data_IF_250836238669
#
_entry.id   IF_250836238669
#
_cell.length_a   1.000
_cell.length_b   1.000
_cell.length_c   1.000
_cell.angle_alpha   90.00
_cell.angle_beta   90.00
_cell.angle_gamma   90.00
#
_symmetry.space_group_name_H-M   'P 1'
#
loop_
_entity.id
_entity.type
_entity.pdbx_description
1 polymer ?
#
# COMPACT_ATOMS: atom_id res chain seq x y z
N UNK A 1 -1.00 -25.50 -6.69
CA UNK A 1 -1.80 -25.80 -5.64
C UNK A 1 -1.96 -24.55 -5.41
N UNK A 2 -3.44 -24.14 -5.34
CA UNK A 2 -4.28 -23.02 -4.81
C UNK A 2 -3.51 -22.83 -3.31
N UNK A 3 -3.51 -21.20 -3.10
CA UNK A 3 -3.84 -20.82 -1.72
C UNK A 3 -5.04 -21.01 -1.17
N UNK A 4 -5.12 -21.75 0.44
CA UNK A 4 -6.16 -21.64 1.24
C UNK A 4 -6.35 -20.54 1.71
N UNK A 5 -7.24 -20.11 2.20
CA UNK A 5 -8.02 -19.04 2.86
C UNK A 5 -7.38 -18.71 4.01
N UNK A 6 -6.15 -17.41 4.34
CA UNK A 6 -5.48 -17.42 5.43
C UNK A 6 -4.05 -18.35 5.34
N UNK A 7 -3.87 -18.32 3.88
CA UNK A 7 -2.29 -18.73 4.16
C UNK A 7 -1.45 -17.62 4.01
N UNK A 8 -0.27 -17.90 4.69
CA UNK A 8 0.53 -16.94 4.52
C UNK A 8 1.74 -16.94 3.54
N UNK A 9 1.94 -16.19 2.69
CA UNK A 9 2.99 -15.64 1.57
C UNK A 9 3.65 -14.80 1.62
N UNK A 10 5.03 -14.64 1.15
CA UNK A 10 5.44 -13.71 0.88
C UNK A 10 5.39 -13.07 -0.75
N UNK A 11 4.92 -11.64 -1.28
CA UNK A 11 4.45 -11.03 -2.21
C UNK A 11 5.57 -10.32 -2.74
N UNK A 12 5.97 -10.26 -3.46
CA UNK A 12 7.06 -9.24 -4.28
C UNK A 12 5.83 -8.38 -5.41
N UNK A 13 6.00 -7.49 -5.59
CA UNK A 13 5.08 -6.46 -6.26
C UNK A 13 5.48 -5.32 -7.08
N UNK A 14 5.07 -4.67 -8.05
CA UNK A 14 5.05 -3.48 -8.37
C UNK A 14 3.51 -2.88 -9.06
N UNK A 15 3.50 -2.18 -8.69
CA UNK A 15 1.88 -1.90 -8.76
C UNK A 15 1.81 -0.10 -9.09
N UNK A 16 0.69 0.05 -10.37
CA UNK A 16 0.81 1.03 -11.65
C UNK A 16 -0.84 1.16 -11.39
N UNK A 17 -1.14 2.42 -11.95
CA UNK A 17 -2.14 3.11 -12.89
C UNK A 17 -1.69 2.22 -14.27
N UNK A 18 -2.83 1.95 -14.79
CA UNK A 18 -3.03 1.25 -16.14
C UNK A 18 -2.98 2.38 -17.07
N UNK A 19 -3.40 3.50 -17.07
CA UNK A 19 -3.58 4.39 -18.33
C UNK A 19 -2.15 5.22 -18.73
N UNK A 20 -1.63 5.57 -17.14
CA UNK A 20 -0.55 6.53 -17.75
C UNK A 20 1.09 5.48 -17.46
N UNK A 21 0.93 4.07 -16.56
CA UNK A 21 1.85 3.18 -16.46
C UNK A 21 2.26 3.89 -14.99
N UNK A 22 2.47 4.72 -14.37
CA UNK A 22 2.29 5.66 -12.89
C UNK A 22 2.95 4.46 -12.06
N UNK A 23 3.66 3.96 -11.69
CA UNK A 23 4.39 3.22 -10.40
C UNK A 23 3.61 4.27 -9.37
N UNK A 24 2.81 3.34 -8.32
CA UNK A 24 2.63 4.28 -7.08
C UNK A 24 2.81 3.33 -5.66
N UNK A 25 3.03 2.19 -6.11
CA UNK A 25 3.82 1.38 -4.94
C UNK A 25 4.46 0.25 -5.61
N UNK A 26 5.66 -0.18 -4.79
CA UNK A 26 6.53 -1.11 -5.35
C UNK A 26 7.32 -1.89 -3.84
N UNK A 27 7.65 -3.46 -4.17
CA UNK A 27 8.27 -4.07 -3.01
C UNK A 27 9.75 -3.47 -3.53
N UNK A 28 10.17 -3.71 -4.62
CA UNK A 28 11.38 -3.84 -5.39
C UNK A 28 11.73 -2.08 -5.13
N UNK A 29 13.23 -2.34 -4.64
CA UNK A 29 13.90 -1.04 -4.63
C UNK A 29 14.44 -0.45 -5.77
N UNK A 30 14.74 -1.74 -6.76
CA UNK A 30 14.98 -0.68 -7.88
C UNK A 30 13.81 -0.34 -8.76
N UNK A 31 12.90 -1.09 -8.50
CA UNK A 31 11.74 -0.17 -9.42
C UNK A 31 10.91 1.45 -8.32
N UNK A 32 11.38 1.36 -7.46
CA UNK A 32 11.31 2.82 -6.53
C UNK A 32 12.26 3.71 -7.08
N UNK A 33 13.42 3.07 -6.66
CA UNK A 33 14.19 4.16 -7.70
C UNK A 33 13.93 4.83 -9.00
N UNK A 34 13.78 3.91 -9.92
CA UNK A 34 13.60 4.25 -11.23
C UNK A 34 11.83 5.01 -11.38
N UNK A 35 11.29 4.64 -10.50
CA UNK A 35 10.30 5.72 -10.68
C UNK A 35 9.69 7.28 -9.61
N UNK A 36 10.88 7.24 -8.97
CA UNK A 36 10.81 8.41 -7.48
C UNK A 36 10.11 8.25 -6.56
N UNK A 37 10.02 6.86 -6.14
CA UNK A 37 9.26 6.55 -5.12
C UNK A 37 10.28 5.95 -3.77
N UNK A 38 11.54 5.98 -3.97
CA UNK A 38 12.41 5.62 -3.23
C UNK A 38 12.65 6.38 -2.04
N UNK A 39 12.45 5.67 -1.07
CA UNK A 39 12.38 6.21 0.42
C UNK A 39 13.60 5.40 1.20
N UNK A 40 14.71 5.67 1.95
CA UNK A 40 15.89 5.09 2.74
C UNK A 40 15.25 5.01 3.67
N UNK A 41 14.57 5.09 4.50
CA UNK A 41 13.40 4.84 5.50
C UNK A 41 12.54 3.44 5.49
N UNK A 42 12.37 3.30 4.60
CA UNK A 42 11.38 2.13 3.64
C UNK A 42 12.38 0.79 3.60
N UNK A 43 11.90 -0.18 4.00
CA UNK A 43 12.38 -1.77 3.71
C UNK A 43 11.36 -2.15 2.23
N UNK A 44 12.43 -2.62 1.31
CA UNK A 44 12.11 -3.24 -0.08
C UNK A 44 12.62 -4.37 -0.11
N UNK A 45 11.52 -5.02 0.49
CA UNK A 45 11.35 -6.57 1.13
C UNK A 45 9.82 -7.35 0.21
N UNK A 46 9.93 -8.50 -0.29
CA UNK A 46 8.67 -9.29 -0.02
C UNK A 46 7.85 -9.37 1.20
N UNK A 47 6.41 -8.55 0.81
CA UNK A 47 5.66 -8.49 2.02
C UNK A 47 4.59 -9.68 2.31
N UNK A 48 4.72 -9.75 3.65
CA UNK A 48 3.80 -10.66 4.07
C UNK A 48 2.57 -10.82 4.40
N UNK A 49 1.61 -11.47 3.44
CA UNK A 49 0.30 -11.29 2.82
C UNK A 49 -0.26 -12.67 3.33
N UNK A 50 -2.11 -12.84 3.97
CA UNK A 50 -2.55 -13.65 4.30
C UNK A 50 -3.14 -13.44 3.48
N UNK A 51 -3.27 -14.85 2.29
CA UNK A 51 -4.74 -14.76 1.28
C UNK A 51 -6.02 -14.85 1.84
N UNK A 52 -6.87 -14.11 1.17
CA UNK A 52 -8.16 -14.21 1.48
C UNK A 52 -8.57 -13.39 2.51
N UNK A 53 -7.93 -12.75 3.10
CA UNK A 53 -8.22 -12.09 4.25
C UNK A 53 -8.17 -10.58 4.34
N UNK A 54 -8.06 -10.02 3.21
CA UNK A 54 -8.03 -8.48 2.82
C UNK A 54 -6.91 -7.71 3.35
N UNK A 55 -5.73 -8.57 3.11
CA UNK A 55 -4.40 -7.96 4.09
C UNK A 55 -3.84 -7.01 2.51
N UNK A 56 -4.53 -6.82 1.36
CA UNK A 56 -4.53 -6.35 -0.19
C UNK A 56 -5.54 -6.14 -0.56
N UNK A 57 -5.78 -5.23 -1.41
CA UNK A 57 -6.74 -4.56 -2.23
C UNK A 57 -7.66 -6.08 -2.83
N UNK A 58 -9.02 -6.23 -2.24
CA UNK A 58 -9.93 -7.10 -3.29
C UNK A 58 -9.38 -8.10 -4.60
N UNK A 59 -8.94 -7.33 -5.52
CA UNK A 59 -8.95 -7.94 -6.74
C UNK A 59 -7.51 -8.75 -6.77
N UNK A 60 -7.08 -7.77 -6.09
CA UNK A 60 -5.62 -9.13 -5.52
C UNK A 60 -5.84 -9.86 -5.07
N UNK A 61 -6.57 -9.88 -3.95
CA UNK A 61 -6.54 -11.13 -2.76
C UNK A 61 -7.56 -11.76 -3.51
N UNK A 62 -8.14 -11.51 -4.13
CA UNK A 62 -8.90 -12.93 -5.34
C UNK A 62 -7.64 -13.34 -5.96
N UNK A 63 -7.24 -12.60 -6.96
CA UNK A 63 -6.49 -13.21 -7.73
C UNK A 63 -5.40 -14.42 -7.11
N UNK A 64 -4.66 -13.81 -6.08
CA UNK A 64 -3.79 -14.85 -5.23
C UNK A 64 -4.19 -16.01 -4.50
N UNK A 65 -5.24 -16.29 -4.72
CA UNK A 65 -6.20 -17.07 -3.82
C UNK A 65 -6.14 -18.65 -5.08
N UNK A 66 -5.73 -18.26 -6.44
CA UNK A 66 -5.27 -19.19 -7.92
C UNK A 66 -4.18 -19.02 -8.07
N UNK A 67 -3.20 -18.49 -7.46
CA UNK A 67 -1.75 -18.61 -8.00
C UNK A 67 -1.19 -19.38 -6.97
N UNK A 68 0.42 -19.91 -7.71
CA UNK A 68 1.10 -20.87 -6.99
C UNK A 68 2.72 -19.85 -7.06
N UNK A 69 3.34 -20.81 -5.72
CA UNK A 69 4.60 -20.17 -5.44
C UNK A 69 5.45 -20.34 -6.77
N UNK A 70 6.33 -19.04 -7.01
CA UNK A 70 7.31 -18.90 -8.03
C UNK A 70 6.81 -18.26 -9.29
N UNK A 71 5.28 -18.16 -9.32
CA UNK A 71 4.67 -17.92 -10.12
C UNK A 71 4.38 -16.26 -10.48
N UNK A 72 5.11 -15.70 -11.70
CA UNK A 72 4.57 -14.28 -11.76
C UNK A 72 3.35 -14.37 -12.93
N UNK A 73 2.71 -12.66 -12.16
CA UNK A 73 1.61 -12.42 -13.18
C UNK A 73 1.42 -11.15 -13.03
N UNK A 74 0.76 -10.72 -14.14
CA UNK A 74 -0.05 -8.99 -14.51
C UNK A 74 -1.17 -9.41 -13.69
N UNK A 75 -2.15 -8.74 -12.75
CA UNK A 75 -3.15 -8.67 -12.53
C UNK A 75 -3.84 -7.28 -12.47
N UNK A 76 -4.98 -7.04 -13.39
CA UNK A 76 -5.73 -6.10 -13.32
C UNK A 76 -6.85 -5.72 -12.44
N UNK A 77 -6.50 -4.49 -11.86
CA UNK A 77 -7.81 -4.65 -10.76
C UNK A 77 -8.53 -3.31 -11.25
N UNK A 78 -9.83 -3.52 -11.12
CA UNK A 78 -10.67 -2.50 -11.49
C UNK A 78 -10.90 -1.65 -10.35
N UNK A 79 -11.67 -0.40 -10.66
CA UNK A 79 -11.77 0.51 -9.43
C UNK A 79 -12.93 -0.12 -8.13
N UNK A 80 -13.63 -0.89 -8.33
CA UNK A 80 -14.36 -1.67 -7.57
C UNK A 80 -14.18 -2.40 -6.61
N UNK A 81 -12.78 -3.30 -7.10
CA UNK A 81 -12.19 -4.08 -6.56
C UNK A 81 -10.94 -3.70 -6.14
N UNK A 82 -10.68 -2.29 -5.84
CA UNK A 82 -9.76 -1.47 -5.68
C UNK A 82 -9.73 -0.46 -4.96
N UNK A 83 -9.42 0.93 -5.31
CA UNK A 83 -9.54 2.17 -4.36
C UNK A 83 -11.22 2.41 -4.62
N UNK A 84 -12.04 1.75 -5.17
CA UNK A 84 -13.27 2.22 -5.18
C UNK A 84 -14.00 3.23 -6.40
N UNK A 85 -14.80 3.15 -6.74
CA UNK A 85 -14.91 4.45 -7.95
C UNK A 85 -14.84 5.80 -7.22
N UNK A 86 -15.16 7.41 -7.94
CA UNK A 86 -15.06 8.79 -7.59
C UNK A 86 -16.39 8.79 -7.31
N UNK A 87 -16.50 9.54 -6.28
CA UNK A 87 -17.88 9.78 -5.57
C UNK A 87 -17.93 11.94 -5.88
N UNK A 88 -18.74 12.18 -6.44
CA UNK A 88 -19.01 13.41 -6.76
C UNK A 88 -19.25 14.22 -5.63
N UNK A 89 -20.45 13.34 -4.31
CA UNK A 89 -20.44 14.27 -3.32
C UNK A 89 -18.87 14.51 -2.67
N UNK A 90 -18.24 13.87 -2.51
CA UNK A 90 -16.76 14.22 -2.21
C UNK A 90 -15.69 15.31 -3.05
N UNK A 91 -16.71 16.09 -3.99
CA UNK A 91 -15.43 17.12 -4.51
C UNK A 91 -16.79 18.39 -3.89
N UNK A 92 -16.02 19.37 -3.56
CA UNK A 92 -16.20 20.79 -2.80
C UNK A 92 -16.16 21.79 -3.59
N UNK A 93 -17.28 22.66 -4.16
CA UNK A 93 -16.65 23.86 -4.44
C UNK A 93 -16.89 24.83 -2.90
N UNK A 94 -15.99 25.56 -2.36
CA UNK A 94 -15.48 26.28 -0.99
C UNK A 94 -14.83 27.96 -1.60
N UNK A 95 -15.22 28.99 -0.88
CA UNK A 95 -14.71 30.14 -0.91
C UNK A 95 -12.68 30.23 -0.62
N UNK A 96 -12.43 30.40 -1.99
CA UNK A 96 -10.74 30.25 -1.32
C UNK A 96 -10.13 31.12 0.05
N UNK A 97 -10.64 31.78 0.30
CA UNK A 97 -10.48 32.34 1.68
C UNK A 97 -10.81 31.22 3.21
N UNK A 98 -11.51 30.35 2.83
CA UNK A 98 -11.52 28.88 3.76
C UNK A 98 -9.89 28.75 3.69
N UNK A 99 -9.32 28.76 3.22
CA UNK A 99 -7.72 28.13 2.82
C UNK A 99 -6.63 28.92 4.37
N UNK A 100 -7.22 29.61 4.84
CA UNK A 100 -6.34 30.65 5.48
C UNK A 100 -5.48 31.36 5.07
N UNK A 101 -4.40 31.41 5.49
CA UNK A 101 -2.82 32.18 4.86
C UNK A 101 -2.45 31.39 3.54
N UNK A 102 -2.53 30.19 3.04
CA UNK A 102 -2.09 29.54 1.90
C UNK A 102 -2.72 30.15 1.06
N UNK A 103 -4.18 30.54 0.74
CA UNK A 103 -5.03 30.55 -0.05
C UNK A 103 -4.49 31.21 -0.97
N UNK A 104 -3.77 32.21 -1.14
CA UNK A 104 -3.29 32.81 -2.76
C UNK A 104 -2.06 32.14 -3.13
N UNK A 105 -1.55 31.21 -2.47
CA UNK A 105 -0.40 30.64 -2.69
C UNK A 105 -0.57 29.13 -3.97
N UNK A 106 -1.59 28.44 -3.07
CA UNK A 106 -2.21 26.80 -4.18
C UNK A 106 -2.38 27.21 -5.22
N UNK A 107 -1.98 26.06 -6.36
CA UNK A 107 -2.39 25.69 -6.97
C UNK A 107 -3.00 24.27 -7.47
N UNK A 108 -3.67 24.29 -8.86
CA UNK A 108 -4.19 23.22 -9.20
C UNK A 108 -3.54 21.71 -8.92
N UNK A 109 -3.61 20.93 -8.59
CA UNK A 109 -3.24 19.76 -8.20
C UNK A 109 -2.66 19.84 -7.02
N UNK A 110 -2.44 20.89 -5.83
CA UNK A 110 -1.52 20.80 -4.53
C UNK A 110 -2.95 20.31 -3.65
N UNK A 111 -1.83 19.15 -2.67
CA UNK A 111 -3.06 18.55 -1.81
C UNK A 111 -2.72 19.83 -0.36
N UNK A 112 -4.26 19.83 0.02
CA UNK A 112 -4.37 20.93 0.93
C UNK A 112 -5.25 19.47 2.09
N UNK A 113 -4.71 20.22 3.04
CA UNK A 113 -6.18 19.89 4.87
C UNK A 113 -7.17 20.44 4.90
N UNK A 114 -8.41 20.65 5.16
CA UNK A 114 -9.25 21.26 5.56
C UNK A 114 -10.37 20.17 6.15
N UNK A 115 -11.00 20.74 7.22
CA UNK A 115 -11.95 19.75 8.86
C UNK A 115 -11.37 18.65 8.79
N UNK A 116 -10.18 18.32 8.99
CA UNK A 116 -9.48 17.04 9.20
C UNK A 116 -9.36 16.20 7.80
N UNK A 117 -9.69 16.84 6.72
CA UNK A 117 -9.90 16.04 5.21
C UNK A 117 -8.73 16.54 4.46
N UNK A 118 -7.75 15.39 3.82
CA UNK A 118 -7.06 15.87 3.17
C UNK A 118 -7.55 15.88 1.53
N UNK A 119 -7.53 16.46 0.87
CA UNK A 119 -7.82 16.64 -0.71
C UNK A 119 -7.03 17.50 -1.95
N UNK A 120 -7.25 17.35 -2.85
CA UNK A 120 -6.49 18.07 -4.21
C UNK A 120 -7.67 18.88 -4.83
N UNK A 121 -6.37 20.05 -4.77
CA UNK A 121 -7.49 21.29 -5.97
C UNK A 121 -7.38 20.75 -7.13
N UNK A 122 -8.75 20.68 -7.56
CA UNK A 122 -9.05 20.44 -8.96
C UNK A 122 -9.56 21.71 -9.62
N UNK A 123 -9.40 22.77 -9.24
CA UNK A 123 -10.30 24.21 -10.12
C UNK A 123 -10.09 25.30 -9.08
N UNK A 124 -9.50 26.32 -9.11
CA UNK A 124 -9.14 27.56 -8.33
C UNK A 124 -9.71 28.94 -9.70
N UNK A 125 -11.05 29.67 -9.42
CA UNK A 125 -11.25 30.54 -10.26
C UNK A 125 -12.55 31.70 -9.57
N UNK A 126 -12.78 32.85 -9.67
CA UNK A 126 -13.65 33.47 -9.16
C UNK A 126 -13.71 33.36 -7.70
N UNK A 127 -12.46 33.66 -7.15
CA UNK A 127 -12.48 33.39 -5.33
C UNK A 127 -13.26 32.36 -4.75
N UNK A 128 -13.23 30.98 -5.46
CA UNK A 128 -13.85 29.91 -5.10
C UNK A 128 -12.12 28.66 -5.55
N UNK A 129 -12.05 27.97 -4.53
CA UNK A 129 -11.50 26.36 -5.58
C UNK A 129 -12.39 25.05 -5.28
N UNK A 130 -12.20 24.30 -6.04
CA UNK A 130 -12.61 23.31 -6.05
C UNK A 130 -12.10 22.10 -5.27
N UNK A 131 -12.45 21.45 -4.34
CA UNK A 131 -11.17 20.16 -3.94
C UNK A 131 -12.26 19.20 -3.79
N UNK A 132 -11.11 18.08 -4.03
CA UNK A 132 -11.43 16.32 -4.52
C UNK A 132 -10.76 15.64 -3.25
N UNK A 133 -11.81 15.22 -1.91
CA UNK A 133 -11.55 14.65 -1.23
C UNK A 133 -11.53 13.00 -1.80
N UNK A 134 -11.72 12.51 -2.91
CA UNK A 134 -11.45 11.10 -3.10
C UNK A 134 -10.38 10.84 -2.99
N UNK A 135 -9.93 9.29 -3.03
CA UNK A 135 -8.73 8.89 -2.92
C UNK A 135 -7.95 9.26 -4.41
N UNK A 136 -6.75 9.64 -4.26
CA UNK A 136 -5.79 10.27 -5.41
C UNK A 136 -6.36 8.87 -6.95
N UNK A 137 -6.31 7.63 -6.38
CA UNK A 137 -6.32 6.62 -7.15
C UNK A 137 -8.32 6.25 -6.99
N UNK A 138 -8.61 6.92 -6.48
CA UNK A 138 -9.80 6.23 -7.07
C UNK A 138 -10.69 6.46 -8.58
N UNK A 139 -11.58 5.19 -9.30
CA UNK A 139 -11.95 4.95 -10.56
C UNK A 139 -10.75 4.80 -11.41
N UNK A 140 -9.60 4.34 -10.62
CA UNK A 140 -8.36 3.99 -11.92
C UNK A 140 -8.56 2.37 -12.14
N UNK A 141 -8.13 2.32 -13.10
CA UNK A 141 -7.85 0.11 -12.91
C UNK A 141 -6.29 0.50 -12.85
N UNK A 142 -5.88 -0.57 -12.14
CA UNK A 142 -4.49 -0.67 -11.50
C UNK A 142 -4.01 -2.16 -12.38
N UNK A 143 -2.95 -1.83 -12.14
CA UNK A 143 -1.72 -3.46 -12.50
C UNK A 143 -0.88 -3.46 -11.41
N UNK A 144 -1.43 -5.09 -11.33
CA UNK A 144 -0.12 -5.66 -10.16
C UNK A 144 0.63 -6.34 -11.23
N UNK A 145 2.07 -6.63 -11.01
CA UNK A 145 2.85 -7.14 -11.35
C UNK A 145 3.71 -8.08 -10.10
N UNK A 146 3.01 -9.31 -10.41
CA UNK A 146 3.29 -10.14 -8.89
C UNK A 146 4.05 -11.26 -9.11
N UNK A 147 5.13 -11.33 -8.03
CA UNK A 147 5.97 -12.59 -7.53
C UNK A 147 5.35 -13.23 -6.04
N UNK A 148 5.10 -14.27 -6.37
CA UNK A 148 4.89 -15.11 -4.81
C UNK A 148 6.21 -15.80 -4.62
N UNK A 149 6.93 -15.45 -3.97
CA UNK A 149 8.47 -15.87 -3.12
C UNK A 149 8.45 -16.90 -2.45
N UNK A 150 7.53 -17.10 -1.77
CA UNK A 150 7.88 -18.66 -0.87
C UNK A 150 6.37 -18.24 -0.14
N UNK A 151 5.87 -19.95 0.38
CA UNK A 151 4.42 -19.56 1.05
C UNK A 151 5.26 -20.31 2.89
N UNK A 152 4.78 -19.47 3.52
CA UNK A 152 5.11 -19.72 5.17
C UNK A 152 4.30 -20.77 5.68
N UNK A 153 4.75 -21.95 5.60
CA UNK A 153 4.54 -23.18 6.67
C UNK A 153 4.74 -23.50 7.93
N UNK A 154 5.97 -23.08 8.31
CA UNK A 154 6.03 -23.55 9.61
C UNK A 154 5.79 -22.50 10.50
N UNK A 155 5.34 -22.68 11.99
CA UNK A 155 5.05 -21.97 12.97
C UNK A 155 5.74 -20.95 13.37
N UNK A 156 7.29 -21.13 13.03
CA UNK A 156 8.22 -20.33 13.60
C UNK A 156 8.48 -19.14 12.87
N UNK A 157 8.57 -19.57 11.51
CA UNK A 157 7.85 -19.01 9.67
C UNK A 157 7.25 -17.65 10.21
N UNK A 158 6.07 -18.42 10.50
CA UNK A 158 4.78 -17.60 10.78
C UNK A 158 5.21 -16.71 11.77
N UNK A 159 5.75 -16.86 12.96
CA UNK A 159 5.91 -15.76 13.92
C UNK A 159 6.52 -15.27 14.06
N UNK A 160 7.78 -15.30 13.35
CA UNK A 160 9.18 -14.34 12.58
C UNK A 160 8.55 -12.94 12.08
N UNK A 161 7.53 -13.67 11.02
CA UNK A 161 6.95 -12.80 9.47
C UNK A 161 6.26 -12.17 10.15
N UNK A 162 4.98 -12.42 10.91
CA UNK A 162 4.08 -11.44 11.79
C UNK A 162 4.41 -10.61 12.81
N UNK A 163 5.36 -10.73 13.16
CA UNK A 163 5.96 -10.16 14.21
C UNK A 163 7.04 -8.55 13.38
N UNK A 164 7.69 -9.45 12.37
CA UNK A 164 8.27 -8.23 11.32
C UNK A 164 7.43 -7.12 10.90
N UNK A 165 6.42 -7.87 10.78
CA UNK A 165 5.39 -7.08 10.01
C UNK A 165 4.94 -5.52 11.22
N UNK A 166 4.65 -6.42 12.35
CA UNK A 166 4.64 -5.32 13.45
C UNK A 166 5.29 -4.79 13.88
N UNK A 167 6.95 -4.84 13.96
CA UNK A 167 7.65 -4.27 14.84
C UNK A 167 8.78 -3.75 13.69
N UNK A 168 9.16 -3.02 13.16
CA UNK A 168 10.22 -1.76 12.47
C UNK A 168 11.36 -2.77 12.75
N UNK A 169 11.56 -3.58 13.31
CA UNK A 169 12.66 -4.09 13.67
C UNK A 169 14.16 -4.81 12.61
N UNK A 170 15.22 -4.22 12.44
CA UNK A 170 16.50 -5.39 11.90
C UNK A 170 16.25 -6.47 12.12
N UNK A 171 16.34 -7.40 11.19
CA UNK A 171 16.52 -8.94 11.42
C UNK A 171 18.03 -9.07 12.31
N UNK A 172 18.87 -8.45 12.38
CA UNK A 172 19.76 -8.48 13.04
C UNK A 172 19.97 -8.11 14.93
N UNK A 173 18.92 -7.33 14.83
CA UNK A 173 18.27 -7.21 16.21
C UNK A 173 17.59 -7.75 17.56
N UNK A 174 16.63 -8.22 16.80
CA UNK A 174 15.45 -9.42 17.30
C UNK A 174 16.06 -10.76 16.90
N UNK A 175 16.08 -11.89 18.17
CA UNK A 175 16.20 -13.26 17.83
C UNK A 175 15.10 -13.70 17.94
N UNK A 176 14.18 -14.49 17.56
CA UNK A 176 13.26 -14.97 17.67
C UNK A 176 13.65 -16.68 18.11
N UNK A 177 13.02 -17.28 19.37
CA UNK A 177 12.95 -18.24 19.07
C UNK A 177 11.34 -19.15 19.66
N UNK A 178 11.40 -19.98 18.88
CA UNK A 178 9.93 -20.73 19.06
C UNK A 178 10.31 -22.15 19.68
N UNK A 179 9.26 -23.14 20.96
CA UNK A 179 9.13 -23.88 21.64
C UNK A 179 7.95 -23.83 22.05
N UNK A 180 6.86 -24.72 21.28
CA UNK A 180 5.65 -25.47 21.25
C UNK A 180 4.71 -24.64 22.03
N UNK A 181 5.12 -24.03 23.08
CA UNK A 181 4.56 -22.91 23.80
C UNK A 181 4.40 -21.67 24.17
N UNK A 182 5.63 -21.28 23.83
CA UNK A 182 6.38 -20.08 24.56
C UNK A 182 7.29 -19.12 23.00
N UNK A 183 6.71 -18.17 22.93
CA UNK A 183 7.73 -17.02 21.78
C UNK A 183 8.47 -16.35 22.69
N UNK A 184 9.89 -16.63 22.61
CA UNK A 184 11.47 -15.97 23.14
C UNK A 184 11.48 -14.75 22.05
N UNK A 185 11.79 -13.63 22.48
CA UNK A 185 12.12 -12.88 21.60
C UNK A 185 13.02 -11.83 22.69
N UNK A 186 13.62 -11.74 21.40
CA UNK A 186 15.32 -11.06 22.47
C UNK A 186 15.75 -9.85 21.66
N UNK A 187 15.39 -8.81 22.17
CA UNK A 187 15.88 -7.36 21.53
C UNK A 187 17.19 -6.75 21.81
N UNK A 188 18.08 -6.53 21.05
CA UNK A 188 18.89 -5.93 21.37
C UNK A 188 18.82 -4.50 21.68
N UNK A 189 19.76 -4.09 23.15
CA UNK A 189 19.56 -2.35 23.22
C UNK A 189 19.76 -1.49 22.80
N UNK A 190 19.84 -1.68 21.34
CA UNK A 190 20.22 -0.29 20.76
C UNK A 190 18.84 0.27 19.69
N UNK A 191 17.26 0.02 20.10
CA UNK A 191 16.15 0.10 19.35
C UNK A 191 16.14 1.65 19.93
N UNK A 192 16.70 2.21 19.39
CA UNK A 192 16.49 4.36 19.53
C UNK A 192 15.79 4.62 17.99
#
# INVERSE_FOLDING_TARGET
MTFDKGSLILLDYTARIKDNGEIFETTIEEDAKKSNLYDPTRRYEPRLISVGEGWVLKGLDEALSSTDVGQKLSIEISPDKGFGERDTNKVRMIPQRKLGEKANEVKVGDVVELDDRTGIIRYIGSGRVQIDYNHRLASRVLVYDVNVVKKIESNEDKIKYLLKRRLPIEDEKAKFEYNNDKVVIELSEDIS
#
